data_IF_102425420797
#
_entry.id   IF_102425420797
#
_cell.length_a   1.000
_cell.length_b   1.000
_cell.length_c   1.000
_cell.angle_alpha   90.00
_cell.angle_beta   90.00
_cell.angle_gamma   90.00
#
_symmetry.space_group_name_H-M   'P 1'
#
loop_
_entity.id
_entity.type
_entity.pdbx_description
1 polymer ?
#
# COMPACT_ATOMS: atom_id res chain seq x y z
N UNK A 1 1.61 -4.92 9.11
CA UNK A 1 2.53 -6.05 8.29
C UNK A 1 1.57 -7.28 7.74
N UNK A 2 1.51 -7.20 6.18
CA UNK A 2 1.48 -8.13 5.60
C UNK A 2 2.80 -9.24 5.86
N UNK A 3 2.73 -10.18 6.51
CA UNK A 3 4.01 -11.23 6.61
C UNK A 3 4.73 -11.58 5.79
N UNK A 4 3.59 -11.56 4.50
CA UNK A 4 3.86 -12.49 3.32
C UNK A 4 5.42 -11.91 2.45
N UNK A 5 4.91 -10.54 2.29
CA UNK A 5 6.01 -9.57 1.37
C UNK A 5 7.38 -9.60 2.48
N UNK A 6 7.42 -9.29 3.58
CA UNK A 6 8.30 -8.84 4.36
C UNK A 6 9.02 -10.49 4.51
N UNK A 7 8.42 -11.23 4.72
CA UNK A 7 8.98 -13.17 4.13
C UNK A 7 9.57 -12.79 2.81
N UNK A 8 8.95 -12.60 2.33
CA UNK A 8 9.71 -12.76 0.99
C UNK A 8 11.00 -12.50 0.88
N UNK A 9 11.13 -11.19 0.92
CA UNK A 9 12.18 -10.13 0.88
C UNK A 9 13.52 -10.83 1.87
N UNK A 10 13.29 -11.70 3.34
CA UNK A 10 13.99 -11.74 4.20
C UNK A 10 14.47 -13.09 3.72
N UNK A 11 13.81 -14.51 2.95
CA UNK A 11 14.26 -15.75 2.33
C UNK A 11 14.91 -15.45 1.47
N UNK A 12 14.44 -15.03 0.20
CA UNK A 12 15.93 -14.70 -0.81
C UNK A 12 15.11 -13.40 -1.68
N UNK A 13 15.91 -12.56 -2.37
CA UNK A 13 16.05 -11.57 -2.90
C UNK A 13 15.40 -12.10 -4.82
N UNK A 14 14.06 -12.88 -4.80
CA UNK A 14 13.35 -12.36 -5.83
C UNK A 14 12.26 -11.15 -6.06
N UNK A 15 12.97 -10.27 -6.50
CA UNK A 15 12.36 -9.42 -6.93
C UNK A 15 10.39 -9.52 -7.38
N UNK A 16 10.35 -10.41 -8.81
CA UNK A 16 8.99 -10.67 -9.65
C UNK A 16 8.48 -11.38 -8.29
N UNK A 17 9.19 -12.51 -7.75
CA UNK A 17 7.92 -13.03 -6.29
C UNK A 17 7.29 -11.91 -5.61
N UNK A 18 8.33 -11.16 -4.87
CA UNK A 18 8.18 -9.65 -4.52
C UNK A 18 6.66 -9.31 -4.80
N UNK A 19 6.77 -8.37 -6.01
CA UNK A 19 5.72 -8.01 -6.54
C UNK A 19 4.64 -8.55 -7.04
N UNK A 20 4.37 -10.06 -7.06
CA UNK A 20 3.95 -10.86 -6.98
C UNK A 20 3.18 -10.63 -5.96
N UNK A 21 3.41 -11.18 -4.56
CA UNK A 21 3.22 -11.01 -3.49
C UNK A 21 2.57 -9.72 -2.69
N UNK A 22 3.42 -8.91 -3.14
CA UNK A 22 2.56 -7.16 -2.75
C UNK A 22 1.10 -7.17 -3.57
N UNK A 23 1.23 -7.68 -5.17
CA UNK A 23 0.02 -7.44 -5.28
C UNK A 23 -1.33 -8.56 -5.41
N UNK A 24 -1.06 -9.39 -4.28
CA UNK A 24 -1.61 -10.60 -3.67
C UNK A 24 -2.34 -9.67 -2.72
N UNK A 25 -1.20 -9.41 -1.82
CA UNK A 25 -1.73 -9.05 -0.15
C UNK A 25 -2.25 -7.21 -0.52
N UNK A 26 -2.02 -6.61 -1.34
CA UNK A 26 -2.88 -5.74 -1.70
C UNK A 26 -4.68 -5.40 -1.80
N UNK A 27 -4.08 -7.24 -3.22
CA UNK A 27 -5.83 -7.80 -3.40
C UNK A 27 -6.73 -8.02 -2.29
N UNK A 28 -5.99 -8.70 -1.20
CA UNK A 28 -6.35 -9.11 0.24
C UNK A 28 -7.20 -8.61 1.06
N UNK A 29 -6.25 -6.88 1.03
CA UNK A 29 -6.69 -5.57 1.60
C UNK A 29 -7.76 -5.05 1.32
N UNK A 30 -7.77 -4.98 0.35
CA UNK A 30 -9.05 -4.10 -0.34
C UNK A 30 -10.35 -5.10 -0.71
N UNK A 31 -10.09 -6.15 -0.85
CA UNK A 31 -11.31 -6.81 -0.29
C UNK A 31 -11.37 -7.64 0.95
N UNK A 32 -10.61 -7.75 1.65
CA UNK A 32 -11.42 -7.43 3.52
C UNK A 32 -11.72 -6.29 4.05
N UNK A 33 -11.56 -4.81 2.99
CA UNK A 33 -11.61 -3.54 3.29
C UNK A 33 -12.35 -2.78 2.27
N UNK A 34 -13.69 -3.11 1.50
CA UNK A 34 -14.37 -2.71 0.53
C UNK A 34 -14.62 -1.56 -0.02
N UNK A 35 -14.91 -0.88 1.08
CA UNK A 35 -14.99 0.88 0.99
C UNK A 35 -14.21 1.88 1.04
N UNK A 36 -14.44 2.10 -0.34
CA UNK A 36 -12.74 2.77 -1.12
C UNK A 36 -12.58 3.75 -0.01
N UNK A 37 -13.60 4.83 0.48
CA UNK A 37 -13.77 5.71 1.55
C UNK A 37 -13.31 5.56 2.68
N UNK A 38 -13.49 4.53 3.50
CA UNK A 38 -13.28 4.13 4.81
C UNK A 38 -12.20 4.50 5.41
N UNK A 39 -12.50 5.20 6.81
CA UNK A 39 -10.95 5.80 6.89
C UNK A 39 -9.87 4.42 7.63
N UNK A 40 -11.02 3.68 8.07
CA UNK A 40 -9.98 2.06 8.51
C UNK A 40 -9.37 1.41 7.50
N UNK A 41 -10.08 1.24 5.74
CA UNK A 41 -9.40 1.02 4.78
C UNK A 41 -7.98 1.61 4.81
N UNK A 42 -8.64 2.89 4.47
CA UNK A 42 -7.27 3.82 4.16
C UNK A 42 -6.63 4.05 5.56
N UNK A 43 -6.10 3.71 6.80
CA UNK A 43 -5.34 3.50 7.54
C UNK A 43 -4.26 2.13 7.76
N UNK A 44 -5.19 1.05 6.79
CA UNK A 44 -4.48 -0.39 7.08
C UNK A 44 -3.93 -0.08 5.60
N UNK A 45 -4.28 0.45 4.22
CA UNK A 45 -3.46 0.50 3.47
C UNK A 45 -1.95 1.45 3.67
N UNK A 46 -2.62 2.63 4.70
CA UNK A 46 -0.91 3.30 4.78
C UNK A 46 -0.20 2.68 5.16
N UNK A 47 -0.21 2.16 6.49
CA UNK A 47 0.37 0.94 7.20
C UNK A 47 1.10 0.21 6.32
N UNK A 48 0.12 -0.83 5.25
CA UNK A 48 1.12 -1.73 4.56
C UNK A 48 1.69 -0.79 3.45
N UNK A 49 1.70 0.16 2.67
CA UNK A 49 2.53 1.19 1.88
C UNK A 49 3.78 1.33 2.62
N UNK A 50 3.68 1.73 3.82
CA UNK A 50 4.68 2.23 4.66
C UNK A 50 5.53 1.40 5.23
N UNK A 51 5.29 -0.11 5.86
CA UNK A 51 5.93 -1.22 6.34
C UNK A 51 6.20 -1.45 5.14
N UNK A 52 6.12 -2.06 3.59
CA UNK A 52 6.65 -2.39 2.49
C UNK A 52 7.83 -1.33 1.84
N UNK A 53 7.36 -0.16 2.34
CA UNK A 53 8.26 0.92 1.60
C UNK A 53 9.97 0.98 2.69
N UNK A 54 9.32 0.04 3.69
CA UNK A 54 10.99 0.11 4.87
C UNK A 54 11.25 -1.07 4.81
N UNK A 55 10.70 -2.06 3.93
CA UNK A 55 11.16 -3.35 3.81
C UNK A 55 12.19 -2.87 2.59
N UNK A 56 11.44 -2.28 1.64
CA UNK A 56 12.56 -2.27 -0.11
C UNK A 56 14.00 -1.10 0.45
N UNK A 57 13.54 -0.27 1.21
CA UNK A 57 14.61 0.58 1.80
C UNK A 57 15.94 -0.04 2.93
N UNK A 58 15.79 -1.40 3.18
CA UNK A 58 16.51 -2.71 3.53
C UNK A 58 17.15 -3.33 3.04
N UNK A 59 16.90 -3.04 1.16
CA UNK A 59 17.82 -3.90 0.37
C UNK A 59 19.02 -3.39 -0.21
N UNK A 60 20.28 -3.80 -0.41
CA UNK A 60 21.23 -3.53 -0.86
C UNK A 60 21.34 -3.17 -2.07
N UNK A 61 20.81 -2.03 -2.86
CA UNK A 61 20.09 -1.84 -4.01
C UNK A 61 21.48 -1.77 -5.00
N UNK A 62 22.72 -1.81 -4.77
CA UNK A 62 23.61 -1.14 -5.40
C UNK A 62 24.40 -2.90 -6.02
N UNK A 63 23.84 -3.77 -5.22
CA UNK A 63 24.39 -5.05 -5.29
C UNK A 63 23.31 -5.75 -6.35
N UNK A 64 22.16 -5.41 -6.34
CA UNK A 64 21.34 -6.38 -7.26
C UNK A 64 20.88 -5.88 -8.97
N UNK A 65 20.76 -7.05 -9.34
CA UNK A 65 20.50 -7.12 -10.94
C UNK A 65 19.55 -6.24 -11.27
N UNK A 66 20.33 -5.53 -12.48
CA UNK A 66 19.79 -4.33 -13.64
C UNK A 66 18.09 -4.45 -13.43
N UNK A 67 17.55 -5.86 -13.89
CA UNK A 67 16.12 -6.08 -13.54
C UNK A 67 15.01 -5.87 -12.05
N UNK A 68 15.61 -6.01 -11.53
CA UNK A 68 15.68 -6.11 -9.70
C UNK A 68 15.77 -4.58 -9.30
N UNK A 69 16.57 -3.44 -9.68
CA UNK A 69 16.76 -2.46 -10.00
C UNK A 69 15.94 -1.74 -10.27
N UNK A 70 14.76 -1.97 -11.47
CA UNK A 70 14.02 -1.24 -12.16
C UNK A 70 13.01 -1.81 -11.56
N UNK A 71 12.93 -3.15 -10.88
CA UNK A 71 11.17 -3.40 -10.21
C UNK A 71 11.28 -2.44 -9.09
N UNK A 72 12.49 -2.62 -8.08
CA UNK A 72 12.01 -1.70 -6.99
C UNK A 72 12.14 -0.39 -6.97
N UNK A 73 12.29 0.57 -8.08
CA UNK A 73 12.45 1.46 -8.98
C UNK A 73 11.00 1.74 -9.26
N UNK A 74 9.96 0.65 -10.22
CA UNK A 74 8.88 1.02 -10.13
C UNK A 74 7.61 1.00 -8.79
N UNK A 75 8.23 0.32 -8.22
CA UNK A 75 6.98 -0.41 -6.88
C UNK A 75 7.38 0.91 -5.80
N UNK A 76 8.63 1.85 -5.62
CA UNK A 76 8.82 2.86 -5.45
C UNK A 76 8.06 4.10 -5.08
N UNK A 77 7.72 4.06 -6.74
CA UNK A 77 7.34 5.37 -7.15
C UNK A 77 5.34 4.81 -6.74
N UNK A 78 5.17 3.51 -6.89
CA UNK A 78 4.01 2.96 -7.40
C UNK A 78 3.27 3.36 -5.55
N UNK A 79 4.35 2.95 -4.88
CA UNK A 79 3.89 3.55 -3.45
C UNK A 79 3.69 4.37 -3.06
N UNK A 80 4.60 5.40 -3.47
CA UNK A 80 4.42 7.16 -3.19
C UNK A 80 3.52 7.98 -3.96
N UNK A 81 2.91 7.41 -4.85
CA UNK A 81 2.24 7.61 -5.88
C UNK A 81 0.61 7.26 -5.15
N UNK A 82 0.36 6.13 -4.61
CA UNK A 82 -0.53 5.27 -4.00
C UNK A 82 -0.61 6.03 -2.40
N UNK A 83 0.34 6.86 -1.40
CA UNK A 83 -0.08 6.94 -0.52
C UNK A 83 -0.67 8.61 -0.66
N UNK A 84 0.29 9.12 -1.63
CA UNK A 84 -0.33 10.61 -2.02
C UNK A 84 -1.58 10.31 -1.90
N UNK A 85 -1.91 10.13 -2.97
CA UNK A 85 -3.75 9.32 -3.44
C UNK A 85 -4.85 9.39 -2.15
N UNK A 86 -3.94 8.47 -1.25
CA UNK A 86 -4.72 8.34 0.04
C UNK A 86 -4.78 9.70 1.05
N UNK A 87 -3.93 10.31 0.82
CA UNK A 87 -3.90 11.95 1.55
C UNK A 87 -4.90 12.78 0.71
N UNK A 88 -4.91 12.83 -0.76
CA UNK A 88 -5.36 13.54 -1.16
C UNK A 88 -7.03 13.31 -1.01
N UNK A 89 -7.65 11.85 -1.07
CA UNK A 89 -8.50 11.21 -0.90
C UNK A 89 -9.26 11.63 0.61
N UNK A 90 -8.60 11.34 1.60
CA UNK A 90 -8.72 12.08 3.00
C UNK A 90 -9.11 13.63 3.19
N UNK A 91 -8.16 13.98 2.43
CA UNK A 91 -8.61 15.76 2.07
C UNK A 91 -9.94 16.24 1.69
N UNK A 92 -10.54 15.13 0.22
CA UNK A 92 -11.81 15.42 -0.36
C UNK A 92 -12.68 14.69 0.82
N UNK A 93 -12.59 14.14 1.35
CA UNK A 93 -13.60 13.80 2.25
C UNK A 93 -13.81 14.62 3.90
N UNK A 94 -12.94 15.19 3.92
CA UNK A 94 -12.67 16.39 4.71
C UNK A 94 -14.03 17.58 4.30
N UNK A 95 -13.40 17.75 3.10
CA UNK A 95 -14.19 19.46 2.30
C UNK A 95 -15.28 18.79 1.91
N UNK A 96 -16.00 17.60 1.75
CA UNK A 96 -17.34 16.80 1.28
C UNK A 96 -18.29 16.90 2.63
N UNK A 97 -17.89 16.87 4.06
CA UNK A 97 -17.92 16.45 5.07
C UNK A 97 -19.62 16.80 5.36
N UNK A 98 -19.57 18.87 5.11
CA UNK A 98 -20.63 19.38 5.54
C UNK A 98 -21.85 18.76 4.41
N UNK A 99 -21.46 19.18 3.33
CA UNK A 99 -22.53 18.21 1.97
C UNK A 99 -22.77 17.16 2.06
N UNK A 100 -22.17 15.92 2.92
CA UNK A 100 -22.52 14.73 2.93
C UNK A 100 -22.35 13.78 4.50
N UNK A 101 -23.48 14.62 5.14
CA UNK A 101 -23.98 14.08 6.85
C UNK A 101 -23.53 12.53 6.93
N UNK A 102 -24.35 11.90 6.04
CA UNK A 102 -24.72 10.36 6.60
C UNK A 102 -23.10 9.25 5.87
N UNK A 103 -21.87 10.22 5.17
CA UNK A 103 -20.82 9.26 4.43
C UNK A 103 -20.20 9.21 5.75
N UNK A 104 -20.28 9.77 6.90
CA UNK A 104 -19.32 9.03 7.88
C UNK A 104 -19.88 7.85 8.50
N UNK A 105 -21.42 7.49 8.89
CA UNK A 105 -21.86 6.46 9.39
C UNK A 105 -21.94 5.45 7.92
N UNK A 106 -22.01 5.33 7.05
CA UNK A 106 -21.56 4.67 5.62
C UNK A 106 -20.29 3.85 5.85
N UNK A 107 -19.36 4.91 5.52
CA UNK A 107 -17.97 5.07 5.84
C UNK A 107 -17.49 4.03 7.06
N UNK A 108 -18.09 4.13 7.99
CA UNK A 108 -18.31 3.29 9.30
C UNK A 108 -18.52 1.79 8.88
N UNK A 109 -19.25 1.54 8.26
CA UNK A 109 -19.40 -0.06 8.09
C UNK A 109 -18.59 -0.98 7.70
N UNK A 110 -17.27 -0.83 7.45
CA UNK A 110 -16.32 -1.29 7.55
C UNK A 110 -15.94 -2.38 8.54
#
# INVERSE_FOLDING_TARGET
MSPLVVFALLASPDLPGVCERYSEDLGLIQRAYPIASSPVRRERLRKFYADTAKSLASLDYDKLPRADQIDITLLEDDLRRRTLSLDLDAEYDRQMAPLLPFAEEVRGFE
#
